data_IF_167800597507
#
_entry.id   IF_167800597507
#
_cell.length_a   1.000
_cell.length_b   1.000
_cell.length_c   1.000
_cell.angle_alpha   90.00
_cell.angle_beta   90.00
_cell.angle_gamma   90.00
#
_symmetry.space_group_name_H-M   'P 1'
#
loop_
_entity.id
_entity.type
_entity.pdbx_description
1 polymer ?
#
# COMPACT_ATOMS: atom_id res chain seq x y z
N UNK A 1 -4.72 32.33 -61.07
CA UNK A 1 -3.58 31.88 -60.08
C UNK A 1 -3.87 32.22 -58.53
N UNK A 2 -4.25 31.70 -57.90
CA UNK A 2 -4.82 32.30 -56.86
C UNK A 2 -5.56 31.22 -56.00
N UNK A 3 -5.11 29.61 -55.92
CA UNK A 3 -5.75 28.40 -55.34
C UNK A 3 -5.05 27.49 -54.66
N UNK A 4 -3.83 27.57 -54.55
CA UNK A 4 -2.86 26.01 -54.48
C UNK A 4 -2.63 26.70 -52.51
N UNK A 5 -3.11 27.94 -51.80
CA UNK A 5 -2.57 28.13 -50.13
C UNK A 5 -3.06 28.14 -49.36
N UNK A 6 -4.27 27.30 -49.72
CA UNK A 6 -5.63 27.12 -48.40
C UNK A 6 -5.74 25.32 -47.80
N UNK A 7 -4.69 24.49 -48.66
CA UNK A 7 -4.86 23.23 -48.48
C UNK A 7 -3.49 22.73 -47.44
N UNK A 8 -2.99 23.73 -47.47
CA UNK A 8 -1.28 23.25 -46.50
C UNK A 8 -1.90 23.51 -44.90
N UNK A 9 -2.21 24.33 -44.40
CA UNK A 9 -2.54 24.58 -43.42
C UNK A 9 -3.60 23.93 -42.45
N UNK A 10 -4.28 22.96 -43.03
CA UNK A 10 -5.04 22.16 -42.75
C UNK A 10 -4.88 20.55 -42.19
N UNK A 11 -3.50 20.55 -42.54
CA UNK A 11 -2.93 19.31 -42.28
C UNK A 11 -2.07 19.74 -41.00
N UNK A 12 -1.20 20.46 -40.71
CA UNK A 12 -0.72 21.27 -39.70
C UNK A 12 -1.32 20.98 -38.34
N UNK A 13 -2.41 20.70 -37.98
CA UNK A 13 -3.48 21.24 -36.84
C UNK A 13 -4.14 19.58 -36.26
N UNK A 14 -3.75 18.35 -36.63
CA UNK A 14 -4.21 16.97 -36.73
C UNK A 14 -3.09 16.11 -36.33
N UNK A 15 -1.71 16.65 -35.93
CA UNK A 15 -0.79 16.23 -35.07
C UNK A 15 -0.46 16.40 -33.40
N UNK A 16 -1.58 17.53 -33.27
CA UNK A 16 -1.52 18.01 -31.69
C UNK A 16 -2.16 17.44 -30.96
N UNK A 17 -2.25 15.64 -31.31
CA UNK A 17 -3.05 15.07 -30.68
C UNK A 17 -2.36 14.24 -29.83
N UNK A 18 -2.19 14.32 -28.25
CA UNK A 18 -2.17 13.08 -27.16
C UNK A 18 -0.84 12.85 -27.08
N UNK A 19 -0.12 13.95 -26.98
CA UNK A 19 1.00 12.84 -26.06
C UNK A 19 0.58 12.83 -24.47
N UNK A 20 -0.34 11.73 -24.82
CA UNK A 20 -0.90 10.94 -23.52
C UNK A 20 0.58 10.25 -22.82
N UNK A 21 1.39 11.31 -21.96
CA UNK A 21 2.45 10.96 -21.30
C UNK A 21 1.84 9.81 -20.37
N UNK A 22 2.15 8.65 -21.13
CA UNK A 22 2.36 7.47 -20.11
C UNK A 22 3.21 7.45 -19.34
N UNK A 23 3.28 8.30 -18.30
CA UNK A 23 3.87 7.34 -17.09
C UNK A 23 3.56 5.60 -16.80
N UNK A 24 4.43 5.23 -18.11
CA UNK A 24 4.33 4.15 -17.27
C UNK A 24 4.85 3.81 -15.95
N UNK A 25 4.21 2.88 -15.39
CA UNK A 25 4.43 2.94 -13.82
C UNK A 25 5.44 1.47 -13.84
N UNK A 26 6.49 2.37 -14.37
CA UNK A 26 8.12 1.58 -14.26
C UNK A 26 8.65 1.61 -12.74
N UNK A 27 7.81 2.17 -12.02
CA UNK A 27 8.30 1.87 -10.17
C UNK A 27 7.25 1.11 -9.66
N UNK A 28 6.08 0.56 -10.26
CA UNK A 28 4.97 -0.35 -9.67
C UNK A 28 5.44 -1.81 -10.05
N UNK A 29 5.87 -2.55 -8.19
CA UNK A 29 5.85 -4.12 -8.15
C UNK A 29 5.36 -4.91 -9.24
N UNK A 30 5.20 -5.61 -10.17
CA UNK A 30 4.49 -6.30 -10.63
C UNK A 30 4.75 -7.99 -9.78
N UNK A 31 3.66 -8.15 -9.43
CA UNK A 31 2.80 -9.10 -8.15
C UNK A 31 3.23 -10.66 -9.15
N UNK A 32 3.65 -10.69 -10.34
CA UNK A 32 4.01 -11.78 -10.76
C UNK A 32 5.12 -12.42 -11.16
N UNK A 33 5.90 -11.32 -10.37
CA UNK A 33 7.84 -11.63 -10.81
C UNK A 33 7.76 -11.77 -9.10
N UNK A 34 7.11 -11.69 -8.63
CA UNK A 34 7.87 -11.46 -6.73
C UNK A 34 7.82 -13.31 -6.02
N UNK A 35 8.83 -13.91 -6.34
CA UNK A 35 9.04 -15.01 -5.61
C UNK A 35 8.48 -15.87 -6.55
N UNK A 36 8.70 -16.18 -7.65
CA UNK A 36 8.25 -17.00 -9.16
C UNK A 36 9.06 -18.07 -8.98
N UNK A 37 8.85 -19.14 -7.73
CA UNK A 37 9.47 -20.24 -7.54
C UNK A 37 8.74 -21.23 -7.82
N UNK A 38 7.35 -20.57 -8.59
CA UNK A 38 6.09 -21.75 -8.85
C UNK A 38 5.46 -21.09 -10.04
N UNK A 39 5.85 -22.38 -10.99
CA UNK A 39 4.43 -22.41 -12.42
C UNK A 39 3.55 -21.77 -12.30
N UNK A 40 3.12 -22.08 -11.00
CA UNK A 40 1.63 -22.39 -10.38
C UNK A 40 1.47 -21.16 -9.54
N UNK A 41 0.52 -19.84 -10.10
CA UNK A 41 0.46 -18.95 -9.24
C UNK A 41 -1.58 -18.89 -9.07
N UNK A 42 -2.02 -18.32 -8.21
CA UNK A 42 -3.29 -17.94 -8.05
C UNK A 42 -3.64 -16.61 -7.42
N UNK A 43 -3.08 -15.61 -8.13
CA UNK A 43 -2.76 -14.25 -8.07
C UNK A 43 -4.27 -13.05 -7.45
N UNK A 44 -4.70 -13.01 -6.07
CA UNK A 44 -5.63 -12.04 -6.40
C UNK A 44 -5.49 -10.94 -5.30
N UNK A 45 -6.16 -9.86 -5.65
CA UNK A 45 -6.10 -8.47 -4.68
C UNK A 45 -7.37 -8.80 -3.90
N UNK A 46 -6.79 -8.35 -2.56
CA UNK A 46 -7.55 -8.33 -1.67
C UNK A 46 -7.49 -6.95 -0.60
N UNK A 47 -9.05 -6.95 -0.08
CA UNK A 47 -8.95 -6.06 0.40
C UNK A 47 -8.35 -5.95 1.86
N UNK A 48 -7.37 -5.17 2.16
CA UNK A 48 -6.52 -5.57 3.98
C UNK A 48 -7.26 -4.34 5.05
N UNK A 49 -7.81 -2.94 4.21
CA UNK A 49 -8.29 -1.98 5.36
C UNK A 49 -9.12 -0.66 4.27
N UNK A 50 -10.03 -0.22 4.63
CA UNK A 50 -10.68 0.73 3.85
C UNK A 50 -10.69 1.80 4.63
N UNK A 51 -10.38 1.88 5.85
CA UNK A 51 -10.12 3.14 7.20
C UNK A 51 -11.64 3.77 7.36
N UNK A 52 -12.74 2.68 7.27
CA UNK A 52 -13.96 2.73 7.77
C UNK A 52 -14.17 3.33 8.97
N UNK A 53 -13.53 2.75 9.94
CA UNK A 53 -14.13 1.86 11.43
C UNK A 53 -13.53 2.72 12.45
N UNK A 54 -13.84 3.82 12.98
CA UNK A 54 -13.08 4.16 14.04
C UNK A 54 -12.98 3.42 15.24
N UNK A 55 -11.56 3.65 15.55
CA UNK A 55 -10.53 2.70 16.94
C UNK A 55 -9.89 1.74 15.99
N UNK A 56 -10.11 1.44 14.83
CA UNK A 56 -9.52 0.05 14.15
C UNK A 56 -8.02 0.90 14.06
N UNK A 57 -7.24 2.28 14.13
CA UNK A 57 -5.86 2.99 13.57
C UNK A 57 -5.55 3.59 15.41
N UNK A 58 -4.87 3.56 15.98
CA UNK A 58 -3.71 4.78 16.55
C UNK A 58 -2.91 5.29 15.96
N UNK A 59 -2.69 6.39 16.22
CA UNK A 59 -1.68 7.40 16.22
C UNK A 59 -0.39 7.53 17.28
N UNK A 60 0.61 7.48 16.80
CA UNK A 60 1.79 8.10 18.25
C UNK A 60 2.65 8.38 17.72
N UNK A 61 2.76 10.03 18.08
CA UNK A 61 4.78 10.41 18.18
C UNK A 61 5.18 10.54 19.50
N UNK A 62 6.53 10.81 19.76
CA UNK A 62 7.43 10.88 20.12
C UNK A 62 6.61 12.02 21.10
N UNK A 63 6.34 12.21 22.31
CA UNK A 63 5.83 13.61 23.39
C UNK A 63 6.86 14.64 23.15
N UNK A 64 8.18 14.43 22.92
CA UNK A 64 9.30 15.40 22.90
C UNK A 64 9.38 16.29 21.36
N UNK A 65 8.48 15.73 20.21
CA UNK A 65 8.51 15.78 19.08
C UNK A 65 7.15 16.64 18.42
N UNK A 66 6.08 16.13 19.36
CA UNK A 66 5.02 16.68 18.99
C UNK A 66 3.95 16.07 19.41
N UNK A 67 2.63 17.06 19.06
CA UNK A 67 1.06 16.24 19.31
C UNK A 67 0.73 15.45 17.80
N UNK A 68 -0.10 14.43 18.02
CA UNK A 68 -0.87 13.55 16.96
C UNK A 68 -1.83 13.42 17.20
N UNK A 69 -2.77 13.29 16.25
CA UNK A 69 -3.99 13.29 16.14
C UNK A 69 -4.69 12.40 14.88
N UNK A 70 -5.33 11.23 14.54
CA UNK A 70 -6.08 10.37 13.83
C UNK A 70 -7.56 10.98 13.63
N UNK A 71 -8.50 10.74 12.73
CA UNK A 71 -9.91 10.87 12.74
C UNK A 71 -10.17 10.26 11.34
N UNK A 72 -11.02 10.06 11.29
CA UNK A 72 -11.98 9.90 10.08
C UNK A 72 -12.73 11.24 9.73
N UNK A 73 -12.38 11.23 8.12
CA UNK A 73 -13.48 11.97 7.24
C UNK A 73 -13.78 11.40 6.03
N UNK A 74 -14.96 12.37 5.60
CA UNK A 74 -15.43 11.88 4.21
C UNK A 74 -14.92 12.38 3.37
N UNK A 75 -14.51 11.20 2.42
CA UNK A 75 -13.85 11.26 1.16
C UNK A 75 -13.64 10.22 0.66
N UNK A 76 -12.84 10.19 -0.72
CA UNK A 76 -12.08 9.17 -1.30
C UNK A 76 -11.35 9.86 -2.41
N UNK A 77 -10.51 8.69 -2.43
CA UNK A 77 -9.75 9.20 -3.75
C UNK A 77 -9.96 9.23 -5.22
N UNK A 78 -10.54 10.09 -6.00
CA UNK A 78 -11.09 9.98 -7.23
C UNK A 78 -10.76 8.45 -8.24
N UNK A 79 -9.56 8.16 -8.19
CA UNK A 79 -9.12 7.55 -9.02
C UNK A 79 -8.75 6.33 -8.59
N UNK A 80 -10.05 5.83 -7.50
CA UNK A 80 -9.73 5.05 -7.17
C UNK A 80 -11.05 3.47 -7.39
N UNK A 81 -10.40 2.50 -7.72
CA UNK A 81 -11.17 1.68 -8.57
C UNK A 81 -12.06 0.93 -7.74
N UNK A 82 -13.25 0.39 -7.82
CA UNK A 82 -13.89 -0.44 -6.82
C UNK A 82 -13.18 -2.14 -7.13
N UNK A 83 -13.15 -2.53 -5.43
CA UNK A 83 -12.54 -4.15 -5.91
C UNK A 83 -13.84 -4.71 -6.02
N UNK A 84 -13.76 -5.68 -7.18
CA UNK A 84 -14.62 -6.81 -7.51
C UNK A 84 -14.52 -7.91 -6.04
N UNK A 85 -14.59 -7.80 -5.36
CA UNK A 85 -14.35 -8.87 -4.32
C UNK A 85 -15.98 -9.03 -4.60
N UNK A 86 -16.13 -10.65 -4.85
CA UNK A 86 -17.56 -11.16 -4.83
C UNK A 86 -18.24 -11.98 -3.10
N UNK A 87 -17.40 -11.54 -2.27
CA UNK A 87 -17.56 -11.77 -0.53
C UNK A 87 -17.88 -10.73 -0.28
N UNK A 88 -17.57 -9.48 -0.91
CA UNK A 88 -18.34 -8.37 0.19
C UNK A 88 -18.72 -7.02 -0.11
N UNK A 89 -19.86 -7.89 -1.18
CA UNK A 89 -20.61 -6.70 -1.61
C UNK A 89 -21.47 -5.29 -0.84
N UNK A 90 -21.29 -5.32 0.03
CA UNK A 90 -21.96 -4.30 0.93
C UNK A 90 -21.20 -3.10 2.20
N UNK A 91 -19.90 -3.09 2.08
CA UNK A 91 -18.75 -2.44 2.90
C UNK A 91 -19.18 -1.05 2.45
N UNK A 92 -19.57 0.13 3.56
CA UNK A 92 -19.21 1.57 2.89
C UNK A 92 -17.93 1.68 3.14
N UNK A 93 -17.48 2.53 1.96
CA UNK A 93 -16.32 2.99 1.51
C UNK A 93 -15.96 4.56 0.92
N UNK A 94 -16.58 5.25 2.54
CA UNK A 94 -16.98 6.58 2.26
C UNK A 94 -16.10 7.62 3.01
N UNK A 95 -14.79 6.80 3.87
CA UNK A 95 -14.20 7.36 5.01
C UNK A 95 -12.65 7.54 4.55
N UNK A 96 -11.98 8.23 5.16
CA UNK A 96 -10.16 8.35 5.00
C UNK A 96 -9.85 8.54 6.27
N UNK A 97 -8.97 7.86 6.86
CA UNK A 97 -7.93 8.19 7.97
C UNK A 97 -6.90 9.27 7.39
N UNK A 98 -7.07 10.39 8.42
CA UNK A 98 -6.68 11.58 9.06
C UNK A 98 -5.59 11.70 9.78
N UNK A 99 -4.63 12.11 9.32
CA UNK A 99 -3.62 12.26 10.45
C UNK A 99 -3.17 13.47 10.48
N UNK A 100 -3.24 14.54 11.80
CA UNK A 100 -2.54 15.71 12.12
C UNK A 100 -1.50 15.73 12.66
N UNK A 101 -0.17 16.26 12.47
CA UNK A 101 0.91 16.58 13.34
C UNK A 101 0.99 17.55 13.67
N UNK A 102 1.40 18.14 15.04
CA UNK A 102 2.21 19.49 15.12
C UNK A 102 2.72 19.28 15.89
N UNK A 103 4.75 19.50 15.21
CA UNK A 103 6.00 19.46 15.47
C UNK A 103 6.04 20.67 16.59
N UNK A 104 6.70 20.32 18.00
CA UNK A 104 7.24 21.54 18.63
C UNK A 104 8.67 21.61 18.46
N UNK A 105 9.23 20.97 17.34
CA UNK A 105 10.57 21.55 17.02
C UNK A 105 11.28 20.57 15.56
N UNK A 106 12.18 21.78 15.23
CA UNK A 106 12.81 20.44 13.96
C UNK A 106 13.42 19.82 14.39
N UNK A 107 13.81 18.71 13.83
CA UNK A 107 14.56 17.09 13.61
C UNK A 107 14.05 16.22 13.19
N UNK A 108 15.36 15.21 13.02
CA UNK A 108 14.73 13.60 13.02
C UNK A 108 13.49 13.50 13.86
N UNK A 109 12.20 13.50 12.98
CA UNK A 109 10.76 13.09 13.80
C UNK A 109 10.66 12.04 13.25
N UNK A 110 10.14 10.86 13.83
CA UNK A 110 8.81 9.71 13.26
C UNK A 110 7.75 10.22 14.04
N UNK A 111 6.58 9.38 13.22
CA UNK A 111 5.60 9.32 14.23
C UNK A 111 4.53 7.45 13.07
N UNK A 112 3.77 7.12 14.20
CA UNK A 112 3.44 6.08 13.83
C UNK A 112 1.43 5.98 13.44
N UNK A 113 1.69 5.31 12.66
CA UNK A 113 0.02 4.92 12.63
C UNK A 113 -0.08 3.19 12.66
N UNK A 114 -1.21 2.81 13.83
CA UNK A 114 -0.50 1.27 13.84
C UNK A 114 -2.06 0.74 13.58
N UNK A 115 -2.37 -0.32 13.48
CA UNK A 115 -3.61 -0.98 13.32
C UNK A 115 -3.77 -1.27 15.16
N UNK A 116 -4.99 -1.31 15.44
CA UNK A 116 -5.12 -1.63 17.16
C UNK A 116 -5.06 -3.05 17.42
N UNK A 117 -5.41 -4.07 15.92
CA UNK A 117 -4.78 -5.50 15.85
C UNK A 117 -4.01 -5.85 14.41
N UNK A 118 -2.89 -6.36 14.94
CA UNK A 118 -2.29 -6.64 13.28
C UNK A 118 -3.47 -7.22 12.27
N UNK A 119 -3.48 -6.81 10.97
CA UNK A 119 -4.45 -7.36 10.17
C UNK A 119 -3.68 -8.47 9.55
N UNK A 120 -4.25 -9.74 9.51
CA UNK A 120 -3.65 -10.72 8.74
C UNK A 120 -4.18 -10.94 7.46
N UNK A 121 -3.08 -11.22 6.43
CA UNK A 121 -3.48 -11.18 5.26
C UNK A 121 -3.29 -13.08 4.81
N UNK A 122 -4.23 -13.37 4.16
CA UNK A 122 -4.30 -15.14 3.85
C UNK A 122 -3.25 -15.02 2.34
N UNK A 123 -3.29 -16.42 2.50
CA UNK A 123 -1.74 -16.57 1.29
C UNK A 123 -0.43 -15.87 1.23
N UNK A 124 -0.04 -16.02 -0.12
CA UNK A 124 1.52 -15.67 -0.06
C UNK A 124 1.55 -13.99 -0.15
N UNK A 125 1.68 -12.98 0.41
CA UNK A 125 1.58 -11.70 0.25
C UNK A 125 2.71 -11.17 -1.19
N UNK A 126 2.77 -10.93 -1.92
CA UNK A 126 3.73 -10.51 -2.83
C UNK A 126 3.83 -8.92 -3.56
N UNK A 127 2.58 -8.08 -3.42
CA UNK A 127 2.29 -6.54 -3.16
C UNK A 127 1.63 -5.86 -1.72
N UNK A 128 1.85 -5.06 -1.15
CA UNK A 128 1.19 -4.11 -0.87
C UNK A 128 0.74 -3.03 -0.83
N UNK A 129 -0.56 -2.10 -1.68
CA UNK A 129 -0.48 -0.85 -2.04
C UNK A 129 -1.42 -0.15 -0.61
N UNK A 130 -1.72 1.44 -0.55
CA UNK A 130 -2.31 2.24 -0.24
C UNK A 130 -2.26 3.82 -0.50
N UNK A 131 -3.42 3.93 -0.93
CA UNK A 131 -3.94 5.35 -1.13
C UNK A 131 -2.90 6.30 0.04
N UNK A 132 -2.17 7.14 -0.48
CA UNK A 132 -1.74 8.48 0.56
C UNK A 132 -1.88 9.51 -0.59
N UNK A 133 -2.43 10.72 0.45
CA UNK A 133 -2.76 11.78 -0.14
C UNK A 133 -1.39 12.42 0.41
N UNK A 134 -0.68 13.00 0.08
CA UNK A 134 0.78 13.95 0.13
C UNK A 134 0.37 15.06 -0.06
N UNK A 135 1.23 15.73 0.92
CA UNK A 135 1.23 17.52 0.56
C UNK A 135 2.58 17.92 0.43
N UNK A 136 3.33 17.39 -0.21
CA UNK A 136 4.39 17.93 -0.88
C UNK A 136 5.57 17.99 -0.06
N UNK A 137 5.77 17.14 0.71
CA UNK A 137 6.51 17.36 1.85
C UNK A 137 7.79 15.48 1.57
N UNK A 138 8.84 15.95 1.61
CA UNK A 138 10.17 14.89 1.39
C UNK A 138 10.02 13.70 2.89
N UNK A 139 8.64 13.70 3.41
CA UNK A 139 8.56 12.92 4.29
C UNK A 139 8.14 11.22 3.65
N UNK A 140 8.89 9.91 4.77
CA UNK A 140 9.09 9.26 3.76
C UNK A 140 8.10 8.16 4.54
N UNK A 141 7.27 7.42 3.59
CA UNK A 141 6.21 6.27 4.23
C UNK A 141 6.87 4.75 4.37
N UNK A 142 6.83 4.41 5.36
CA UNK A 142 7.14 2.74 5.82
C UNK A 142 6.16 1.94 6.12
N UNK A 143 5.79 0.60 5.50
CA UNK A 143 4.98 -0.27 5.90
C UNK A 143 5.71 -1.34 6.93
N UNK A 144 5.06 -1.19 7.89
CA UNK A 144 5.19 -2.32 9.36
C UNK A 144 4.63 -3.48 9.05
N UNK A 145 5.62 -4.64 8.97
CA UNK A 145 4.63 -5.73 8.54
C UNK A 145 5.56 -7.09 10.09
N UNK A 146 4.79 -8.19 10.08
CA UNK A 146 4.75 -9.10 10.60
C UNK A 146 4.87 -10.09 10.03
N UNK A 147 5.67 -11.13 10.02
CA UNK A 147 5.90 -12.44 9.66
C UNK A 147 5.42 -13.44 10.34
N UNK A 148 5.47 -14.56 9.79
CA UNK A 148 4.55 -15.75 10.50
C UNK A 148 5.47 -15.92 12.06
N UNK A 149 6.28 -15.93 11.97
CA UNK A 149 7.33 -16.05 13.22
C UNK A 149 7.30 -15.24 13.94
N UNK A 150 6.52 -13.83 14.01
CA UNK A 150 6.25 -13.11 14.79
C UNK A 150 7.05 -11.71 14.71
N UNK A 151 8.04 -12.25 13.67
CA UNK A 151 9.14 -11.08 13.67
C UNK A 151 8.29 -9.55 12.95
N UNK A 152 9.14 -8.91 13.23
CA UNK A 152 8.89 -7.37 12.61
C UNK A 152 9.68 -6.69 11.51
N UNK A 153 9.37 -6.48 10.96
CA UNK A 153 10.28 -5.90 9.31
C UNK A 153 9.47 -4.50 8.83
N UNK A 154 10.31 -3.70 8.65
CA UNK A 154 10.08 -2.34 7.92
C UNK A 154 10.35 -2.21 6.49
N UNK A 155 9.37 -2.11 5.63
CA UNK A 155 9.31 -2.30 4.09
C UNK A 155 8.81 -0.39 3.48
N UNK A 156 10.01 0.35 2.82
CA UNK A 156 9.52 1.43 1.96
C UNK A 156 8.59 1.19 1.18
N UNK A 157 7.62 2.41 1.57
CA UNK A 157 6.75 2.54 0.60
C UNK A 157 6.72 3.19 -0.51
N UNK A 158 7.45 4.55 -0.32
CA UNK A 158 7.66 6.01 -1.00
C UNK A 158 7.94 6.73 -0.27
N UNK A 159 7.90 8.00 -0.63
CA UNK A 159 8.00 9.26 -0.43
C UNK A 159 6.86 10.10 -0.65
N UNK A 160 6.10 11.25 0.33
CA UNK A 160 5.30 12.31 0.26
C UNK A 160 5.16 12.85 -0.38
N UNK A 161 6.37 13.69 -1.11
CA UNK A 161 7.04 14.66 -1.84
C UNK A 161 5.80 14.51 -3.02
N UNK A 162 4.48 14.94 -3.21
CA UNK A 162 3.43 14.67 -4.15
C UNK A 162 2.38 15.25 -3.51
N UNK A 163 1.74 16.15 -4.21
CA UNK A 163 0.44 16.53 -3.90
C UNK A 163 -1.16 15.73 -4.48
N UNK A 164 -1.85 15.76 -3.82
CA UNK A 164 -3.52 14.84 -3.66
C UNK A 164 -2.75 13.51 -3.60
N UNK A 165 -4.01 12.62 -3.41
CA UNK A 165 -4.03 11.47 -3.99
C UNK A 165 -3.03 10.43 -4.97
N UNK A 166 -1.98 9.46 -4.28
CA UNK A 166 -1.47 8.68 -5.29
C UNK A 166 -1.91 7.15 -4.41
N UNK A 167 -1.21 6.63 -5.32
CA UNK A 167 -1.74 4.87 -4.75
C UNK A 167 0.46 4.57 -4.62
N UNK A 168 0.78 4.29 -3.69
CA UNK A 168 1.94 3.65 -3.51
C UNK A 168 1.61 2.12 -3.03
N UNK A 169 2.69 1.58 -3.82
CA UNK A 169 2.84 0.20 -3.97
C UNK A 169 4.41 -0.46 -3.42
N UNK A 170 4.31 -1.28 -2.99
CA UNK A 170 5.02 -2.00 -2.05
C UNK A 170 5.38 -3.53 -2.56
N UNK A 171 6.70 -3.78 -2.87
CA UNK A 171 6.76 -5.65 -3.14
C UNK A 171 6.95 -6.10 -1.39
N UNK A 172 6.63 -7.19 -1.02
CA UNK A 172 7.02 -8.07 0.08
C UNK A 172 8.00 -8.69 -0.55
N UNK A 173 9.73 -8.69 -0.12
CA UNK A 173 10.65 -9.29 -0.77
C UNK A 173 10.27 -11.04 -0.13
N UNK A 174 10.58 -11.85 -1.17
CA UNK A 174 10.40 -13.28 -0.93
C UNK A 174 11.61 -13.51 0.08
N UNK A 175 11.24 -14.90 1.33
CA UNK A 175 12.06 -15.25 2.28
C UNK A 175 12.91 -16.40 1.08
N UNK A 176 14.61 -15.99 1.09
CA UNK A 176 15.30 -17.11 0.07
C UNK A 176 15.40 -18.51 0.29
N UNK A 177 14.88 -18.66 1.88
CA UNK A 177 15.23 -20.14 2.01
C UNK A 177 14.40 -20.95 2.84
N UNK A 178 13.13 -20.08 3.62
CA UNK A 178 11.90 -20.34 4.19
C UNK A 178 12.85 -19.78 6.10
N UNK A 179 13.47 -19.40 6.12
CA UNK A 179 13.75 -19.57 7.41
C UNK A 179 14.42 -17.93 7.53
N UNK A 180 15.04 -17.29 6.93
CA UNK A 180 15.55 -15.97 6.80
C UNK A 180 14.74 -14.97 5.82
N UNK A 181 14.76 -13.49 6.02
CA UNK A 181 13.80 -12.27 5.65
C UNK A 181 12.39 -12.51 6.36
N UNK A 182 10.91 -12.47 5.23
CA UNK A 182 10.06 -12.43 5.98
C UNK A 182 9.58 -13.80 5.07
N UNK A 183 9.34 -14.34 6.36
CA UNK A 183 9.00 -15.83 6.35
C UNK A 183 7.03 -15.74 6.32
N UNK A 184 6.28 -15.91 5.33
CA UNK A 184 4.96 -16.23 5.41
C UNK A 184 4.10 -17.60 5.59
N UNK A 185 5.06 -18.94 4.72
CA UNK A 185 4.64 -20.25 5.54
C UNK A 185 5.23 -20.70 6.05
N UNK A 186 4.69 -21.38 6.90
CA UNK A 186 5.63 -22.52 7.72
C UNK A 186 5.62 -24.12 6.30
N UNK A 187 6.43 -24.27 6.69
CA UNK A 187 7.28 -25.86 6.08
C UNK A 187 6.13 -26.92 6.90
N UNK A 188 5.96 -26.53 7.95
CA UNK A 188 4.71 -27.46 9.02
C UNK A 188 3.04 -26.74 8.87
N UNK A 189 2.45 -26.97 7.48
CA UNK A 189 1.22 -26.44 7.32
C UNK A 189 -0.12 -26.09 8.80
N UNK A 190 0.50 -24.55 9.03
CA UNK A 190 -0.38 -23.97 9.90
C UNK A 190 -1.38 -23.01 9.42
N UNK A 191 -2.79 -23.50 10.16
CA UNK A 191 -3.67 -22.70 9.76
C UNK A 191 -3.33 -21.35 10.01
N UNK A 192 -2.38 -20.67 10.00
CA UNK A 192 -2.09 -18.83 10.58
C UNK A 192 -1.79 -18.23 9.35
N UNK A 193 -1.95 -17.08 9.29
CA UNK A 193 -1.87 -16.09 8.54
C UNK A 193 -0.15 -15.90 8.51
N UNK A 194 -0.07 -15.81 6.62
CA UNK A 194 1.29 -15.71 6.87
C UNK A 194 1.81 -14.20 7.38
N UNK A 195 1.60 -13.11 6.46
CA UNK A 195 1.91 -11.97 7.34
C UNK A 195 0.50 -11.36 7.39
N UNK A 196 1.00 -10.53 8.39
CA UNK A 196 0.16 -9.48 9.28
C UNK A 196 0.87 -7.85 8.52
N UNK A 197 -0.44 -7.32 8.98
CA UNK A 197 -0.09 -5.88 8.80
C UNK A 197 -0.28 -5.04 10.00
N UNK A 198 1.08 -4.32 10.78
CA UNK A 198 0.79 -4.19 12.02
C UNK A 198 0.51 -2.60 11.62
N UNK A 199 1.26 -1.81 10.61
CA UNK A 199 1.05 -0.29 10.87
C UNK A 199 1.88 0.50 9.34
N UNK A 200 1.90 1.48 10.10
CA UNK A 200 2.54 2.74 9.79
C UNK A 200 4.02 3.47 9.61
N UNK A 201 4.84 3.75 9.67
CA UNK A 201 6.08 4.75 10.07
C UNK A 201 6.17 5.68 8.89
N UNK A 202 6.44 7.11 9.34
CA UNK A 202 6.48 8.24 8.44
C UNK A 202 7.63 8.59 9.30
N UNK A 203 8.60 9.11 8.53
CA UNK A 203 9.76 9.32 9.02
C UNK A 203 9.83 10.67 8.13
N UNK A 204 9.92 11.90 9.01
CA UNK A 204 9.85 13.21 8.56
C UNK A 204 11.17 13.74 8.04
N UNK A 205 11.38 14.34 6.87
CA UNK A 205 12.26 15.36 6.26
C UNK A 205 12.75 16.50 7.67
N UNK A 206 13.91 16.21 8.18
CA UNK A 206 14.37 17.05 9.26
C UNK A 206 14.07 18.93 8.79
N UNK A 207 14.07 19.17 7.55
CA UNK A 207 13.97 20.51 7.15
C UNK A 207 12.39 21.13 6.73
N UNK A 208 11.55 19.91 6.82
CA UNK A 208 10.19 20.33 6.70
C UNK A 208 9.02 19.67 7.49
N UNK A 209 10.10 19.04 9.05
CA UNK A 209 9.27 18.67 9.90
C UNK A 209 9.26 20.14 11.35
N UNK A 210 8.19 20.84 10.79
CA UNK A 210 8.10 22.21 11.64
C UNK A 210 6.21 22.48 10.98
N UNK A 211 5.86 22.83 12.52
CA UNK A 211 4.78 23.27 12.36
C UNK A 211 3.22 22.26 12.07
N UNK A 212 2.19 22.57 11.39
CA UNK A 212 1.48 21.28 11.01
C UNK A 212 1.64 20.66 9.77
N UNK A 213 1.58 19.45 9.81
CA UNK A 213 1.50 18.08 8.80
C UNK A 213 0.22 17.40 8.96
N UNK A 214 0.12 17.12 7.65
CA UNK A 214 -1.25 16.35 7.59
C UNK A 214 -1.24 15.29 6.35
N UNK A 215 -1.69 14.17 6.62
CA UNK A 215 -1.82 13.02 5.31
C UNK A 215 -3.19 12.57 5.84
N UNK A 216 -3.80 11.94 4.44
CA UNK A 216 -4.79 10.88 4.58
C UNK A 216 -4.38 9.42 4.02
N UNK A 217 -4.81 8.62 4.63
CA UNK A 217 -4.88 7.14 3.96
C UNK A 217 -6.60 6.68 3.64
N UNK A 218 -5.66 5.65 2.62
CA UNK A 218 -6.85 5.13 2.29
C UNK A 218 -7.09 3.61 1.67
N UNK A 219 -7.79 2.75 1.46
CA UNK A 219 -8.43 1.62 0.88
C UNK A 219 -6.53 1.12 0.48
N UNK A 220 -6.09 0.18 1.56
CA UNK A 220 -5.14 -0.54 1.64
C UNK A 220 -5.02 -2.26 1.25
N UNK A 221 -4.88 -2.42 0.22
CA UNK A 221 -5.20 -3.39 -0.62
C UNK A 221 -3.67 -4.37 -0.72
N UNK A 222 -3.89 -5.93 -0.86
CA UNK A 222 -2.71 -6.74 -0.92
C UNK A 222 -2.72 -7.74 -2.17
N UNK A 223 -1.91 -7.75 -3.21
CA UNK A 223 -1.89 -9.03 -3.84
C UNK A 223 -1.32 -9.76 -3.49
N UNK A 224 -1.93 -11.43 -3.21
CA UNK A 224 -1.36 -12.56 -2.44
C UNK A 224 -1.97 -13.68 -3.47
N UNK A 225 -0.70 -14.84 -3.36
CA UNK A 225 -0.91 -15.92 -4.18
C UNK A 225 -1.80 -17.03 -3.12
N UNK A 226 -3.05 -17.15 -3.97
CA UNK A 226 -3.73 -18.27 -2.64
C UNK A 226 -3.78 -19.43 -3.74
N UNK A 227 -3.07 -19.71 -3.99
CA UNK A 227 -2.37 -21.02 -4.82
C UNK A 227 -2.68 -22.12 -4.10
N UNK A 228 -1.92 -21.97 -2.98
CA UNK A 228 -1.64 -23.36 -2.09
C UNK A 228 -2.53 -24.04 -1.19
N UNK A 229 -3.34 -22.77 -0.78
CA UNK A 229 -4.76 -22.78 -0.23
C UNK A 229 -5.85 -22.91 -0.57
N UNK A 230 -5.90 -22.56 -2.11
CA UNK A 230 -7.09 -23.43 -3.24
C UNK A 230 -6.80 -24.55 -3.63
N UNK A 231 -5.52 -25.34 -3.49
CA UNK A 231 -5.45 -26.32 -4.09
C UNK A 231 -5.05 -27.27 -3.47
N UNK A 232 -5.13 -27.21 -1.93
CA UNK A 232 -5.01 -28.09 -0.59
C UNK A 232 -5.57 -29.28 -1.04
N UNK A 233 -5.15 -30.60 -1.17
CA UNK A 233 -5.59 -31.72 -1.00
C UNK A 233 -6.11 -32.04 0.55
N UNK A 234 -7.55 -32.35 -0.08
CA UNK A 234 -7.93 -32.35 1.27
C UNK A 234 -7.72 -34.13 2.17
N UNK A 235 -7.27 -34.98 0.92
CA UNK A 235 -7.29 -36.30 1.78
C UNK A 235 -5.37 -36.25 2.23
N UNK A 236 -4.62 -34.92 2.38
CA UNK A 236 -3.20 -34.67 2.59
C UNK A 236 -3.43 -35.17 4.11
N UNK A 237 -2.81 -36.20 4.69
CA UNK A 237 -2.73 -36.47 6.15
C UNK A 237 -1.78 -35.61 6.60
N UNK A 238 -2.38 -35.09 7.77
CA UNK A 238 -1.26 -34.57 8.53
C UNK A 238 -0.30 -35.31 9.21
N UNK A 239 0.84 -35.70 8.73
CA UNK A 239 1.63 -36.59 9.17
C UNK A 239 2.88 -36.44 9.53
N UNK A 240 3.27 -35.39 10.75
CA UNK A 240 4.30 -35.06 11.67
C UNK A 240 5.27 -36.20 11.70
N UNK A 241 6.41 -36.28 10.56
CA UNK A 241 7.56 -37.29 9.99
C UNK A 241 8.59 -36.61 11.34
#
# INVERSE_FOLDING_TARGET
MKKISFAVLALAAVFAGTAFSQTDNLSEPDASNIGNDSARQALREVSVDRFEREGSWNVHISSDNGVITGRLFEGSPAAKEELNDSGNQQIEDTKVLGVKVEFFRRGINSFYITAARPIPIEGVTKTVSVWACGRNMGHQLWLLVQDYNGNNFEIWMGSLEFSGWKKLTTAIPPSPDSEHGIVQQSVYHGDKPGLRIVGFRVDCNPMEARGSFYMYLDDMRAVTDLYDLENKDEDDMMDNW
#
